data_IF_741314788632
#
_entry.id   IF_741314788632
#
_cell.length_a   1.000
_cell.length_b   1.000
_cell.length_c   1.000
_cell.angle_alpha   90.00
_cell.angle_beta   90.00
_cell.angle_gamma   90.00
#
_symmetry.space_group_name_H-M   'P 1'
#
loop_
_entity.id
_entity.type
_entity.pdbx_description
1 polymer ?
#
# COMPACT_ATOMS: atom_id res chain seq x y z
N UNK A 1 -5.29 -15.54 -28.05
CA UNK A 1 -3.85 -15.55 -27.82
C UNK A 1 -3.94 -14.30 -27.18
N UNK A 2 -3.38 -13.96 -25.92
CA UNK A 2 -4.16 -12.99 -25.01
C UNK A 2 -3.29 -11.97 -25.11
N UNK A 3 -3.46 -10.84 -25.39
CA UNK A 3 -2.19 -9.31 -25.72
C UNK A 3 -1.73 -9.12 -24.67
N UNK A 4 -0.25 -9.38 -23.97
CA UNK A 4 0.00 -8.94 -22.97
C UNK A 4 -0.06 -7.29 -23.29
N UNK A 5 0.02 -6.49 -21.87
CA UNK A 5 0.28 -5.25 -21.94
C UNK A 5 1.61 -4.30 -21.71
N UNK A 6 1.79 -3.50 -23.11
CA UNK A 6 3.24 -3.40 -23.59
C UNK A 6 3.49 -2.58 -21.83
N UNK A 7 2.68 -2.27 -20.82
CA UNK A 7 3.89 -1.50 -19.46
C UNK A 7 3.78 -2.69 -18.87
N UNK A 8 3.07 -3.64 -18.96
CA UNK A 8 3.87 -4.97 -18.13
C UNK A 8 5.13 -5.67 -18.41
N UNK A 9 5.11 -5.75 -19.75
CA UNK A 9 6.22 -6.25 -21.21
C UNK A 9 7.52 -5.12 -20.28
N UNK A 10 7.73 -3.88 -20.40
CA UNK A 10 8.26 -3.15 -19.74
C UNK A 10 9.03 -3.02 -18.87
N UNK A 11 7.94 -3.26 -17.65
CA UNK A 11 8.36 -3.41 -16.04
C UNK A 11 9.08 -5.19 -16.23
N UNK A 12 8.62 -5.91 -16.95
CA UNK A 12 9.59 -7.48 -16.35
C UNK A 12 11.11 -7.13 -17.11
N UNK A 13 11.08 -6.45 -18.49
CA UNK A 13 12.20 -6.31 -19.25
C UNK A 13 13.36 -5.06 -18.19
N UNK A 14 12.87 -4.93 -17.35
CA UNK A 14 13.39 -3.93 -16.81
C UNK A 14 14.41 -4.76 -15.51
N UNK A 15 13.35 -5.51 -14.77
CA UNK A 15 13.72 -6.30 -13.98
C UNK A 15 14.53 -7.63 -14.47
N UNK A 16 14.40 -8.12 -15.49
CA UNK A 16 15.17 -8.89 -16.31
C UNK A 16 16.52 -8.65 -16.13
N UNK A 17 16.87 -7.56 -16.71
CA UNK A 17 17.99 -6.13 -17.15
C UNK A 17 18.38 -6.12 -15.81
N UNK A 18 18.36 -5.29 -14.70
CA UNK A 18 19.01 -5.36 -13.62
C UNK A 18 19.25 -6.51 -12.81
N UNK A 19 18.41 -7.95 -13.00
CA UNK A 19 19.22 -9.16 -12.13
C UNK A 19 19.98 -9.67 -13.44
N UNK A 20 20.23 -9.59 -14.26
CA UNK A 20 21.52 -9.98 -15.08
C UNK A 20 22.50 -9.33 -14.94
N UNK A 21 22.37 -8.09 -14.78
CA UNK A 21 23.32 -6.85 -14.35
C UNK A 21 24.02 -6.99 -13.01
N UNK A 22 23.42 -7.26 -11.85
CA UNK A 22 23.75 -7.94 -10.86
C UNK A 22 24.57 -9.02 -10.77
N UNK A 23 23.77 -10.24 -11.30
CA UNK A 23 24.45 -11.34 -11.46
C UNK A 23 25.67 -11.46 -11.56
N UNK A 24 25.42 -10.90 -13.09
CA UNK A 24 27.22 -10.42 -13.90
C UNK A 24 28.68 -9.97 -12.96
N UNK A 25 27.55 -8.98 -12.63
CA UNK A 25 28.31 -7.79 -11.39
C UNK A 25 29.13 -9.00 -10.46
N UNK A 26 28.06 -10.05 -9.46
CA UNK A 26 28.44 -10.56 -8.61
C UNK A 26 29.47 -12.00 -9.31
N UNK A 27 29.23 -12.33 -10.62
CA UNK A 27 30.35 -13.69 -10.85
C UNK A 27 31.44 -12.91 -11.35
N UNK A 28 31.78 -11.75 -11.71
CA UNK A 28 32.59 -10.99 -12.15
C UNK A 28 33.74 -10.79 -11.01
N UNK A 29 33.18 -10.03 -10.02
CA UNK A 29 33.78 -8.90 -8.81
C UNK A 29 33.84 -9.90 -7.67
N UNK A 30 33.10 -10.29 -7.31
CA UNK A 30 32.86 -11.10 -6.14
C UNK A 30 32.92 -12.51 -6.31
N UNK A 31 32.01 -13.25 -5.18
CA UNK A 31 31.48 -14.64 -5.23
C UNK A 31 30.49 -15.23 -5.00
N UNK A 32 30.54 -16.60 -5.04
CA UNK A 32 28.84 -17.39 -5.16
C UNK A 32 27.70 -17.02 -3.95
N UNK A 33 28.69 -16.47 -2.60
CA UNK A 33 27.85 -16.40 -1.60
C UNK A 33 27.58 -14.88 -1.84
N UNK A 34 28.00 -14.06 -2.59
CA UNK A 34 27.95 -12.61 -2.73
C UNK A 34 26.52 -12.93 -3.47
N UNK A 35 26.55 -13.57 -4.53
CA UNK A 35 25.30 -13.65 -5.59
C UNK A 35 24.52 -14.44 -4.98
N UNK A 36 24.45 -15.57 -3.96
CA UNK A 36 23.26 -15.99 -3.28
C UNK A 36 22.13 -14.64 -2.63
N UNK A 37 23.03 -13.89 -1.65
CA UNK A 37 22.45 -12.75 -0.90
C UNK A 37 21.78 -12.05 -1.60
N UNK A 38 22.61 -11.45 -2.68
CA UNK A 38 21.70 -10.75 -3.97
C UNK A 38 20.63 -11.20 -4.44
N UNK A 39 20.87 -12.08 -4.64
CA UNK A 39 19.40 -13.07 -5.28
C UNK A 39 18.34 -12.98 -4.52
N UNK A 40 18.76 -13.56 -3.06
CA UNK A 40 17.27 -14.16 -2.01
C UNK A 40 17.29 -12.75 -1.61
N UNK A 41 17.95 -11.40 -1.56
CA UNK A 41 17.17 -10.26 -1.30
C UNK A 41 16.52 -9.48 -2.11
N UNK A 42 17.40 -9.74 -3.77
CA UNK A 42 16.52 -9.39 -4.72
C UNK A 42 15.14 -9.97 -5.08
N UNK A 43 14.50 -11.28 -4.93
CA UNK A 43 13.25 -11.90 -5.62
C UNK A 43 12.86 -11.67 -4.08
N UNK A 44 13.25 -11.15 -3.00
CA UNK A 44 12.02 -11.25 -1.80
C UNK A 44 11.78 -9.61 -2.15
N UNK A 45 12.39 -8.88 -2.52
CA UNK A 45 11.86 -7.17 -2.78
C UNK A 45 11.30 -7.34 -3.89
N UNK A 46 11.32 -7.91 -4.72
CA UNK A 46 10.31 -7.93 -5.99
C UNK A 46 9.26 -8.45 -5.58
N UNK A 47 8.87 -9.89 -4.88
CA UNK A 47 7.84 -10.23 -4.58
C UNK A 47 6.87 -9.13 -3.61
N UNK A 48 7.42 -8.70 -2.58
CA UNK A 48 7.33 -8.08 -1.80
C UNK A 48 6.14 -6.14 -2.89
N UNK A 49 7.68 -6.14 -3.47
CA UNK A 49 7.04 -5.10 -4.33
C UNK A 49 5.67 -4.99 -5.54
N UNK A 50 5.97 -6.42 -5.88
CA UNK A 50 4.54 -7.72 -6.93
C UNK A 50 3.35 -7.13 -6.31
N UNK A 51 3.48 -7.84 -4.96
CA UNK A 51 2.43 -8.15 -4.08
C UNK A 51 1.86 -6.49 -3.23
N UNK A 52 2.73 -5.74 -3.56
CA UNK A 52 1.90 -4.20 -3.13
C UNK A 52 1.11 -3.58 -4.06
N UNK A 53 1.93 -3.63 -5.43
CA UNK A 53 0.74 -3.66 -6.52
C UNK A 53 -0.33 -3.76 -6.81
N UNK A 54 -0.40 -5.31 -6.68
CA UNK A 54 -1.54 -5.92 -6.59
C UNK A 54 -2.55 -5.71 -5.94
N UNK A 55 -1.97 -5.31 -4.59
CA UNK A 55 -2.77 -5.39 -3.35
C UNK A 55 -3.28 -4.30 -3.38
N UNK A 56 -2.78 -3.11 -4.05
CA UNK A 56 -3.17 -1.16 -3.83
C UNK A 56 -4.30 -1.45 -5.07
N UNK A 57 -3.96 -2.11 -6.18
CA UNK A 57 -4.99 -2.45 -7.36
C UNK A 57 -5.92 -2.69 -6.76
N UNK A 58 -6.13 -4.05 -6.02
CA UNK A 58 -7.19 -4.65 -5.66
C UNK A 58 -8.21 -3.20 -4.52
N UNK A 59 -7.65 -2.61 -3.81
CA UNK A 59 -7.85 -1.96 -2.75
C UNK A 59 -8.57 -0.70 -3.36
N UNK A 60 -7.74 -0.25 -4.52
CA UNK A 60 -8.60 0.87 -5.06
C UNK A 60 -9.73 0.36 -5.54
N UNK A 61 -9.97 -0.43 -6.53
CA UNK A 61 -11.20 -1.44 -7.15
C UNK A 61 -12.35 -1.40 -6.70
N UNK A 62 -11.94 -2.07 -5.15
CA UNK A 62 -13.04 -2.35 -4.43
C UNK A 62 -13.38 -1.46 -3.50
N UNK A 63 -13.03 -0.23 -3.69
CA UNK A 63 -13.11 1.46 -2.96
C UNK A 63 -14.19 2.22 -4.30
N UNK A 64 -13.62 1.46 -5.31
CA UNK A 64 -14.36 1.86 -6.59
C UNK A 64 -15.97 1.63 -7.17
N UNK A 65 -15.58 0.32 -6.68
CA UNK A 65 -16.80 -0.60 -6.83
C UNK A 65 -18.13 -0.50 -5.80
N UNK A 66 -17.36 -0.04 -4.59
CA UNK A 66 -18.53 0.38 -3.46
C UNK A 66 -19.08 1.81 -3.27
N UNK A 67 -18.76 2.21 -4.70
CA UNK A 67 -19.21 3.93 -4.97
C UNK A 67 -20.10 3.29 -6.25
N UNK A 68 -21.45 2.52 -5.60
CA UNK A 68 -22.73 2.80 -6.14
C UNK A 68 -23.12 4.28 -6.52
N UNK A 69 -22.96 4.67 -7.97
CA UNK A 69 -23.82 6.05 -8.62
C UNK A 69 -25.50 6.45 -7.62
N UNK A 70 -25.93 5.59 -6.92
CA UNK A 70 -27.43 5.69 -6.33
C UNK A 70 -26.50 6.10 -4.92
N UNK A 71 -25.80 6.08 -4.30
CA UNK A 71 -25.27 6.38 -3.04
C UNK A 71 -24.74 8.06 -3.22
N UNK A 72 -24.33 8.73 -4.14
CA UNK A 72 -25.02 10.38 -4.43
C UNK A 72 -25.87 10.89 -4.02
N UNK A 73 -26.81 10.12 -3.77
CA UNK A 73 -28.48 10.89 -3.17
C UNK A 73 -28.60 9.71 -1.29
N UNK A 74 -27.64 9.09 -1.31
CA UNK A 74 -27.61 8.91 0.46
C UNK A 74 -27.32 10.04 1.38
N UNK A 75 -27.65 10.94 2.32
CA UNK A 75 -26.62 11.43 3.11
C UNK A 75 -25.89 11.38 4.07
N UNK A 76 -25.88 9.86 3.87
CA UNK A 76 -24.32 9.11 4.57
C UNK A 76 -23.24 9.83 4.15
N UNK A 77 -22.20 10.29 5.03
CA UNK A 77 -21.23 11.26 3.93
C UNK A 77 -20.15 9.84 4.03
N UNK A 78 -19.29 10.20 2.98
CA UNK A 78 -18.36 9.29 2.74
C UNK A 78 -17.76 9.73 3.33
N UNK A 79 -16.05 8.49 3.28
CA UNK A 79 -14.94 8.41 4.22
C UNK A 79 -13.55 9.67 3.96
N UNK A 80 -13.57 10.33 2.20
CA UNK A 80 -13.88 11.60 2.34
C UNK A 80 -13.75 12.57 3.42
N UNK A 81 -15.22 12.75 3.32
CA UNK A 81 -15.85 13.66 3.51
C UNK A 81 -16.01 13.33 5.28
N UNK A 82 -15.37 12.29 6.03
CA UNK A 82 -15.28 12.37 7.42
C UNK A 82 -13.45 12.47 7.91
N UNK A 83 -12.89 12.53 6.72
CA UNK A 83 -11.52 12.63 6.81
C UNK A 83 -11.16 14.11 6.45
N UNK A 84 -11.61 15.13 5.58
CA UNK A 84 -11.54 16.50 5.32
C UNK A 84 -12.63 17.35 6.25
N UNK A 85 -13.93 17.02 6.83
CA UNK A 85 -14.59 17.28 8.28
C UNK A 85 -15.06 16.11 8.93
N UNK A 86 -14.02 16.05 9.76
CA UNK A 86 -14.28 15.00 11.02
C UNK A 86 -15.72 15.55 11.88
N UNK A 87 -15.98 17.02 12.02
CA UNK A 87 -17.41 16.96 13.02
C UNK A 87 -17.98 17.58 12.36
N UNK A 88 -18.56 17.58 10.75
CA UNK A 88 -19.36 17.85 10.14
C UNK A 88 -19.40 19.35 10.42
N UNK A 89 -18.29 20.35 10.60
CA UNK A 89 -19.12 21.74 10.94
C UNK A 89 -19.36 22.68 9.95
N UNK A 90 -19.18 22.30 8.43
CA UNK A 90 -19.62 22.79 7.18
C UNK A 90 -21.07 21.59 6.51
N UNK A 91 -21.48 20.87 7.30
CA UNK A 91 -22.51 20.78 6.70
C UNK A 91 -23.99 21.62 7.06
N UNK A 92 -24.85 21.63 6.12
CA UNK A 92 -25.92 22.52 6.70
C UNK A 92 -26.93 22.01 7.22
N UNK A 93 -26.74 22.76 8.89
CA UNK A 93 -27.37 22.70 9.91
C UNK A 93 -28.69 22.44 9.88
N UNK A 94 -29.93 21.67 10.22
CA UNK A 94 -31.18 21.81 10.13
C UNK A 94 -31.70 22.92 11.67
N UNK A 95 -31.69 24.29 11.30
CA UNK A 95 -31.77 24.74 12.25
C UNK A 95 -33.22 24.38 13.37
N UNK A 96 -32.84 24.47 14.10
CA UNK A 96 -34.15 23.68 15.70
C UNK A 96 -34.66 24.93 15.44
N UNK A 97 -36.19 25.02 15.97
CA UNK A 97 -36.58 26.49 15.92
C UNK A 97 -36.90 26.55 17.70
N UNK A 98 -37.06 27.97 18.29
CA UNK A 98 -36.61 28.44 19.17
C UNK A 98 -37.68 27.94 20.11
N UNK A 99 -38.68 27.57 19.55
CA UNK A 99 -39.86 27.03 20.97
C UNK A 99 -39.64 25.68 21.29
N UNK A 100 -38.72 24.84 20.62
CA UNK A 100 -38.24 23.88 20.55
C UNK A 100 -37.08 23.42 21.92
N UNK A 101 -36.54 24.69 21.81
CA UNK A 101 -34.68 24.53 22.70
C UNK A 101 -35.41 24.74 24.23
N UNK A 102 -35.93 23.39 24.78
CA UNK A 102 -35.70 23.12 26.08
C UNK A 102 -34.46 22.89 26.96
N UNK A 103 -34.52 23.32 28.26
CA UNK A 103 -32.89 23.11 28.92
C UNK A 103 -32.67 21.81 28.85
N UNK A 104 -33.29 20.56 28.65
CA UNK A 104 -33.19 19.40 28.72
C UNK A 104 -32.85 18.98 26.73
N UNK A 105 -33.34 19.56 25.89
CA UNK A 105 -33.01 19.75 24.23
C UNK A 105 -31.50 19.95 24.24
N UNK A 106 -31.25 21.15 24.93
CA UNK A 106 -29.73 21.49 24.51
C UNK A 106 -28.64 20.45 25.29
N UNK A 107 -29.27 20.02 26.13
CA UNK A 107 -28.41 18.95 26.79
C UNK A 107 -28.17 17.73 26.04
N UNK A 108 -29.11 17.37 25.46
CA UNK A 108 -29.13 16.23 24.56
C UNK A 108 -28.71 16.71 23.52
N UNK A 109 -28.65 17.53 22.48
CA UNK A 109 -27.65 17.93 21.47
C UNK A 109 -26.48 18.39 21.68
N UNK A 110 -26.02 18.80 23.52
CA UNK A 110 -24.41 18.82 23.55
C UNK A 110 -24.11 16.96 23.89
N UNK A 111 -24.74 16.44 24.44
CA UNK A 111 -24.51 15.14 24.75
C UNK A 111 -24.10 14.07 23.37
N UNK A 112 -25.47 14.53 22.28
CA UNK A 112 -25.27 13.91 21.01
C UNK A 112 -24.28 14.48 19.96
N UNK A 113 -23.70 15.46 20.47
CA UNK A 113 -22.56 15.92 19.24
C UNK A 113 -21.00 15.84 20.40
N UNK A 114 -21.11 15.32 21.48
CA UNK A 114 -19.86 14.59 22.05
C UNK A 114 -19.77 13.36 21.87
N UNK A 115 -21.03 12.74 21.42
CA UNK A 115 -20.76 11.18 20.99
C UNK A 115 -20.14 11.18 19.83
N UNK A 116 -20.16 12.32 18.93
CA UNK A 116 -20.04 12.14 17.87
C UNK A 116 -18.49 12.51 17.29
N UNK A 117 -17.57 13.11 18.22
CA UNK A 117 -16.72 13.75 18.50
C UNK A 117 -15.97 12.48 18.92
N UNK A 118 -16.33 11.79 19.81
CA UNK A 118 -16.03 10.54 20.18
C UNK A 118 -15.84 9.05 19.38
N UNK A 119 -16.32 8.76 18.92
CA UNK A 119 -17.04 7.89 17.85
C UNK A 119 -15.02 7.76 16.41
N UNK A 120 -14.82 6.30 15.99
CA UNK A 120 -13.53 6.12 15.41
C UNK A 120 -12.46 6.27 15.17
N UNK A 121 -11.80 6.14 15.85
CA UNK A 121 -10.40 6.28 15.73
C UNK A 121 -9.38 4.74 15.78
N UNK A 122 -9.95 4.09 16.89
CA UNK A 122 -9.63 2.45 15.98
C UNK A 122 -10.54 1.73 15.03
N UNK A 123 -11.89 1.93 14.37
CA UNK A 123 -12.63 1.67 13.57
C UNK A 123 -11.82 2.00 11.94
N UNK A 124 -11.57 3.51 12.33
CA UNK A 124 -10.66 4.22 11.04
C UNK A 124 -9.38 3.44 10.87
N UNK A 125 -8.57 3.13 11.71
CA UNK A 125 -7.33 2.94 11.91
C UNK A 125 -7.75 1.08 11.24
N UNK A 126 -8.45 0.45 11.54
CA UNK A 126 -8.91 -1.60 11.27
C UNK A 126 -8.78 -1.04 9.76
N UNK A 127 -10.16 -0.17 9.36
CA UNK A 127 -10.50 0.43 7.99
C UNK A 127 -9.27 0.50 6.88
N UNK A 128 -8.46 1.57 7.36
CA UNK A 128 -7.24 1.92 6.39
C UNK A 128 -6.32 0.50 6.35
N UNK A 129 -6.02 -0.04 7.69
CA UNK A 129 -5.13 -1.22 8.03
C UNK A 129 -5.64 -2.48 6.12
N UNK A 130 -6.85 -2.48 6.10
CA UNK A 130 -7.19 -3.16 4.82
C UNK A 130 -6.36 -3.06 3.51
N UNK A 131 -6.05 -1.54 3.29
CA UNK A 131 -5.22 -1.14 1.98
C UNK A 131 -3.81 -1.59 1.93
N UNK A 132 -3.40 -1.46 3.96
CA UNK A 132 -1.80 -1.43 4.05
C UNK A 132 -1.50 -2.99 4.34
N UNK A 133 -2.08 -3.91 5.16
CA UNK A 133 -1.75 -5.20 5.32
C UNK A 133 -2.64 -5.77 4.44
N UNK A 134 -2.46 -6.26 3.02
CA UNK A 134 -2.65 -7.46 1.98
C UNK A 134 -1.86 -8.36 2.65
N UNK A 135 -2.80 -9.64 2.70
CA UNK A 135 -2.32 -10.84 2.36
C UNK A 135 -0.96 -11.30 1.89
N UNK A 136 -1.18 -10.64 0.58
CA UNK A 136 0.07 -11.34 -0.70
C UNK A 136 1.42 -10.48 0.01
N UNK A 137 1.39 -9.00 0.45
CA UNK A 137 2.47 -8.58 1.33
C UNK A 137 3.41 -8.65 2.32
N UNK A 138 2.08 -9.58 3.26
CA UNK A 138 2.89 -10.65 4.17
C UNK A 138 3.06 -11.31 4.24
N UNK A 139 2.96 -12.57 2.80
CA UNK A 139 3.56 -13.93 2.24
C UNK A 139 4.95 -13.12 1.95
N UNK A 140 4.98 -12.10 1.29
CA UNK A 140 6.71 -11.50 0.41
C UNK A 140 7.38 -11.27 1.75
N UNK A 141 6.86 -10.90 3.36
CA UNK A 141 7.75 -10.47 4.11
C UNK A 141 7.84 -12.01 4.73
N UNK A 142 7.02 -12.60 4.71
CA UNK A 142 7.61 -13.97 5.49
C UNK A 142 8.40 -14.54 4.46
N UNK A 143 8.58 -14.54 3.27
CA UNK A 143 9.44 -14.89 2.63
C UNK A 143 10.91 -14.12 2.61
N UNK A 144 10.96 -12.87 3.02
CA UNK A 144 12.16 -12.00 2.95
C UNK A 144 12.70 -12.90 4.12
N UNK A 145 11.96 -13.13 5.55
CA UNK A 145 12.13 -13.22 7.00
C UNK A 145 13.48 -14.70 6.83
N UNK A 146 11.73 -15.76 6.17
CA UNK A 146 12.97 -17.05 6.35
C UNK A 146 14.35 -17.03 4.84
N UNK A 147 14.32 -15.87 4.12
CA UNK A 147 15.22 -15.80 3.21
C UNK A 147 16.54 -15.30 4.00
N UNK A 148 16.64 -14.12 4.93
CA UNK A 148 17.41 -14.25 5.90
C UNK A 148 18.10 -14.95 6.82
N UNK A 149 16.76 -15.89 7.60
CA UNK A 149 17.06 -16.70 8.76
C UNK A 149 17.77 -18.08 7.75
N UNK A 150 17.56 -18.35 7.10
CA UNK A 150 18.45 -19.52 6.32
C UNK A 150 19.86 -19.01 6.07
N UNK A 151 19.80 -17.61 5.16
CA UNK A 151 21.36 -17.33 5.18
C UNK A 151 22.09 -17.10 6.35
N UNK A 152 21.73 -16.42 7.40
CA UNK A 152 21.73 -16.23 8.45
C UNK A 152 22.46 -17.86 9.46
N UNK A 153 21.55 -18.70 9.52
CA UNK A 153 21.97 -19.76 10.33
C UNK A 153 22.74 -20.34 9.48
N UNK A 154 22.92 -20.87 8.61
CA UNK A 154 23.78 -21.34 7.07
C UNK A 154 25.49 -20.61 7.57
N UNK A 155 25.58 -19.53 8.10
CA UNK A 155 26.93 -18.46 8.53
C UNK A 155 27.32 -18.33 7.24
N UNK A 156 26.30 -18.22 6.01
CA UNK A 156 26.95 -17.48 4.62
C UNK A 156 26.14 -16.41 4.32
N UNK A 157 25.39 -15.42 5.63
CA UNK A 157 25.02 -13.86 5.13
C UNK A 157 26.17 -13.22 5.01
N UNK A 158 26.03 -12.44 4.01
CA UNK A 158 26.84 -11.02 4.03
C UNK A 158 25.60 -10.15 3.83
N UNK A 159 25.83 -9.17 5.00
CA UNK A 159 24.91 -7.83 5.22
C UNK A 159 24.83 -6.78 4.21
N UNK A 160 26.13 -6.60 3.57
CA UNK A 160 26.19 -5.33 2.30
C UNK A 160 25.43 -5.86 0.97
N UNK A 161 25.28 -7.63 0.77
CA UNK A 161 24.92 -7.69 -0.12
C UNK A 161 23.18 -7.89 -0.60
N UNK A 162 22.58 -8.32 0.50
CA UNK A 162 21.50 -8.47 1.00
C UNK A 162 20.94 -7.02 0.86
N UNK A 163 21.38 -6.11 1.53
CA UNK A 163 21.21 -4.57 1.12
C UNK A 163 21.04 -4.09 -0.10
N UNK A 164 22.33 -4.43 -1.00
CA UNK A 164 22.66 -4.18 -2.22
C UNK A 164 20.87 -4.85 -3.12
N UNK A 165 20.42 -6.24 -3.15
CA UNK A 165 19.32 -7.17 -3.71
C UNK A 165 17.88 -6.09 -3.23
N UNK A 166 17.97 -5.89 -1.97
CA UNK A 166 16.81 -5.30 -1.66
C UNK A 166 16.89 -3.67 -1.97
N UNK A 167 17.34 -3.11 -2.09
CA UNK A 167 17.52 -1.61 -2.40
C UNK A 167 17.39 -1.84 -3.74
N UNK A 168 17.91 -2.35 -4.71
CA UNK A 168 18.00 -1.99 -5.95
C UNK A 168 16.86 -2.05 -6.68
N UNK A 169 16.10 -2.81 -6.15
CA UNK A 169 14.33 -3.47 -6.54
C UNK A 169 13.67 -1.94 -6.75
N UNK A 170 13.27 -1.08 -5.33
CA UNK A 170 12.32 -0.20 -5.32
C UNK A 170 13.32 1.36 -6.34
N UNK A 171 14.64 1.28 -6.21
CA UNK A 171 15.46 2.14 -7.78
C UNK A 171 14.90 1.72 -8.85
N UNK A 172 14.87 0.36 -9.17
CA UNK A 172 14.26 -0.18 -10.74
C UNK A 172 12.88 0.29 -10.93
N UNK A 173 12.60 -0.03 -9.59
CA UNK A 173 10.57 0.46 -10.19
C UNK A 173 10.78 2.11 -10.57
N UNK A 174 11.39 2.98 -9.85
CA UNK A 174 11.49 4.13 -10.05
C UNK A 174 11.98 4.62 -11.56
N UNK A 175 12.65 3.62 -12.08
CA UNK A 175 13.58 3.06 -13.66
C UNK A 175 12.67 2.88 -14.43
N UNK A 176 11.51 2.34 -14.04
CA UNK A 176 10.29 2.08 -15.08
C UNK A 176 9.37 2.97 -15.56
N UNK A 177 8.98 4.02 -14.36
CA UNK A 177 8.02 4.87 -14.21
C UNK A 177 8.76 5.67 -15.82
N UNK A 178 10.53 6.40 -15.56
CA UNK A 178 10.79 6.79 -16.60
C UNK A 178 10.80 6.56 -17.87
N UNK A 179 11.26 5.09 -17.95
CA UNK A 179 11.19 4.36 -19.51
C UNK A 179 10.00 5.15 -20.15
N UNK A 180 8.71 4.67 -19.41
CA UNK A 180 7.22 4.88 -19.96
C UNK A 180 7.12 5.70 -20.07
N UNK A 181 7.44 7.31 -19.15
CA UNK A 181 7.15 8.77 -20.18
C UNK A 181 8.36 9.07 -21.28
N UNK A 182 9.20 8.04 -21.43
CA UNK A 182 9.50 8.28 -23.08
C UNK A 182 8.73 7.70 -24.24
N UNK A 183 8.55 6.80 -23.68
CA UNK A 183 7.46 6.50 -24.85
C UNK A 183 6.00 6.96 -25.03
N UNK A 184 5.20 8.54 -24.51
CA UNK A 184 4.74 8.86 -24.65
C UNK A 184 5.05 10.38 -25.17
#
# INVERSE_FOLDING_TARGET
MMKINSQILNFTKVFIFLNLCLSLYAIFFQNTLWLLNIQVAFFSSLFITIASFFSYKRNIQNRLSNIDNSNILSEDRDKIDEIDDPYDLYSEYKEVPEDELTPQKIKEIIDEEKSRVKQNSFKNTFFSVGGFLSIYRILGYVLLIFGFFALNNNHVFIPLAFIFGLGIVPIGVLFTNFINKVEI
#
